data_IF_642475117183
#
_entry.id   IF_642475117183
#
_cell.length_a   1.000
_cell.length_b   1.000
_cell.length_c   1.000
_cell.angle_alpha   90.00
_cell.angle_beta   90.00
_cell.angle_gamma   90.00
#
_symmetry.space_group_name_H-M   'P 1'
#
loop_
_entity.id
_entity.type
_entity.pdbx_description
1 polymer ?
#
# COMPACT_ATOMS: atom_id res chain seq x y z
N UNK A 1 -9.11 -2.63 25.11
CA UNK A 1 -9.29 -3.19 24.67
C UNK A 1 -8.54 -2.88 23.22
N UNK A 2 -7.11 -2.92 22.98
CA UNK A 2 -6.24 -2.29 22.40
C UNK A 2 -6.14 -3.19 21.20
N UNK A 3 -7.04 -4.20 20.91
CA UNK A 3 -6.62 -5.25 19.78
C UNK A 3 -6.58 -5.23 18.72
N UNK A 4 -7.34 -3.53 18.04
CA UNK A 4 -7.64 -3.38 16.94
C UNK A 4 -6.11 -2.59 15.83
N UNK A 5 -5.74 -2.28 16.67
CA UNK A 5 -4.39 -0.99 16.21
C UNK A 5 -3.16 -2.26 16.15
N UNK A 6 -3.04 -3.22 16.85
CA UNK A 6 -2.14 -3.98 16.86
C UNK A 6 -1.83 -4.57 15.60
N UNK A 7 -2.74 -5.22 15.26
CA UNK A 7 -3.51 -5.87 13.65
C UNK A 7 -3.11 -4.85 12.34
N UNK A 8 -3.90 -3.60 12.48
CA UNK A 8 -3.33 -2.92 11.42
C UNK A 8 -2.05 -2.98 11.50
N UNK A 9 -1.16 -2.57 12.65
CA UNK A 9 0.37 -1.97 12.38
C UNK A 9 0.78 -3.12 12.06
N UNK A 10 0.18 -4.27 12.55
CA UNK A 10 1.47 -5.68 11.96
C UNK A 10 1.16 -6.08 10.32
N UNK A 11 -0.10 -5.61 9.80
CA UNK A 11 -0.59 -5.80 8.34
C UNK A 11 0.57 -4.85 7.80
N UNK A 12 0.67 -3.47 8.27
CA UNK A 12 1.24 -2.06 7.89
C UNK A 12 2.79 -2.75 7.61
N UNK A 13 3.60 -3.19 8.87
CA UNK A 13 4.49 -3.50 8.88
C UNK A 13 5.18 -4.73 7.82
N UNK A 14 3.90 -5.78 8.06
CA UNK A 14 4.21 -6.86 6.76
C UNK A 14 4.64 -6.46 5.33
N UNK A 15 3.67 -5.41 5.33
CA UNK A 15 3.29 -4.52 3.74
C UNK A 15 4.84 -3.59 3.52
N UNK A 16 5.28 -3.28 4.33
CA UNK A 16 6.65 -2.23 4.75
C UNK A 16 7.57 -3.35 4.08
N UNK A 17 7.53 -4.08 4.55
CA UNK A 17 8.65 -5.03 4.56
C UNK A 17 8.80 -6.25 3.01
N UNK A 18 7.81 -6.38 2.67
CA UNK A 18 7.49 -6.68 1.52
C UNK A 18 7.85 -5.87 0.43
N UNK A 19 7.80 -4.43 0.57
CA UNK A 19 7.67 -3.44 -0.25
C UNK A 19 9.41 -3.25 -0.31
N UNK A 20 10.03 -3.28 0.83
CA UNK A 20 11.36 -2.99 0.82
C UNK A 20 12.31 -4.23 0.15
N UNK A 21 11.57 -5.66 0.09
CA UNK A 21 12.42 -6.89 -0.54
C UNK A 21 11.69 -6.29 -1.69
N UNK A 22 10.82 -5.91 -2.47
CA UNK A 22 10.26 -5.85 -4.13
C UNK A 22 11.40 -4.62 -4.45
N UNK A 23 11.73 -3.79 -4.15
CA UNK A 23 12.97 -2.63 -4.49
C UNK A 23 13.85 -3.42 -4.61
N UNK A 24 14.60 -4.60 -4.02
CA UNK A 24 15.56 -5.24 -3.99
C UNK A 24 15.58 -6.15 -5.24
N UNK A 25 14.43 -5.89 -6.15
CA UNK A 25 14.19 -6.89 -7.11
C UNK A 25 14.02 -8.60 -6.83
N UNK A 26 13.48 -8.89 -5.91
CA UNK A 26 12.94 -9.58 -5.18
C UNK A 26 11.49 -10.29 -5.90
N UNK A 27 11.83 -11.07 -7.43
CA UNK A 27 10.40 -11.46 -7.63
C UNK A 27 9.13 -11.52 -6.69
N UNK A 28 9.36 -12.42 -6.09
CA UNK A 28 8.32 -13.35 -5.35
C UNK A 28 7.22 -11.94 -3.88
N UNK A 29 8.38 -10.69 -3.59
CA UNK A 29 7.91 -9.95 -3.01
C UNK A 29 6.99 -8.90 -3.71
N UNK A 30 7.34 -8.34 -5.20
CA UNK A 30 6.90 -7.87 -5.82
C UNK A 30 5.66 -8.43 -6.23
N UNK A 31 5.29 -9.79 -6.50
CA UNK A 31 4.11 -10.27 -6.94
C UNK A 31 3.25 -10.41 -5.35
N UNK A 32 3.75 -10.36 -3.62
CA UNK A 32 2.82 -9.95 -2.96
C UNK A 32 2.41 -8.85 -2.31
N UNK A 33 3.21 -7.72 -3.58
CA UNK A 33 3.06 -6.37 -3.00
C UNK A 33 1.61 -5.81 -3.87
N UNK A 34 1.48 -6.40 -5.34
CA UNK A 34 1.19 -5.44 -6.50
C UNK A 34 -0.69 -5.71 -6.06
N UNK A 35 -0.84 -6.91 -5.77
CA UNK A 35 -2.42 -6.79 -5.57
C UNK A 35 -2.62 -5.69 -4.76
N UNK A 36 -1.84 -5.63 -3.62
CA UNK A 36 -2.36 -4.56 -2.60
C UNK A 36 -2.04 -2.85 -3.56
N UNK A 37 -1.25 -2.93 -3.95
CA UNK A 37 -1.00 -1.22 -4.86
C UNK A 37 -1.84 -1.45 -6.18
N UNK A 38 -2.19 -2.57 -6.25
CA UNK A 38 -3.80 -2.47 -7.58
C UNK A 38 -4.65 -2.20 -7.15
N UNK A 39 -5.47 -2.65 -6.04
CA UNK A 39 -6.33 -2.37 -5.43
C UNK A 39 -6.43 -0.83 -4.92
N UNK A 40 -5.27 -0.45 -4.41
CA UNK A 40 -4.92 0.83 -3.90
C UNK A 40 -5.36 2.11 -5.37
N UNK A 41 -4.56 1.38 -6.21
CA UNK A 41 -4.58 2.41 -7.78
C UNK A 41 -6.65 2.17 -7.74
N UNK A 42 -6.73 1.31 -8.01
CA UNK A 42 -8.36 1.02 -8.43
C UNK A 42 -9.24 1.49 -7.13
N UNK A 43 -9.00 1.61 -6.10
CA UNK A 43 -9.62 2.66 -5.16
C UNK A 43 -9.90 3.90 -5.69
N UNK A 44 -7.97 4.62 -5.77
CA UNK A 44 -8.16 5.74 -5.92
C UNK A 44 -8.73 6.34 -7.42
N UNK A 45 -8.95 5.45 -8.19
CA UNK A 45 -9.60 6.09 -9.89
C UNK A 45 -11.23 5.64 -9.88
N UNK A 46 -11.50 4.95 -8.73
CA UNK A 46 -13.22 4.66 -8.26
C UNK A 46 -13.55 3.76 -9.09
N UNK A 47 -12.94 2.61 -9.78
CA UNK A 47 -12.55 1.55 -10.27
C UNK A 47 -13.32 0.33 -9.28
N UNK A 48 -13.13 0.63 -8.20
CA UNK A 48 -13.11 0.08 -6.76
C UNK A 48 -13.76 0.74 -5.55
N UNK A 49 -14.24 0.20 -4.82
CA UNK A 49 -14.81 1.12 -3.73
C UNK A 49 -14.65 -0.08 -2.41
N UNK A 50 -14.66 0.61 -1.10
CA UNK A 50 -14.42 0.63 -0.05
C UNK A 50 -14.84 -0.91 0.09
N UNK A 51 -16.30 -1.16 -0.65
CA UNK A 51 -16.90 -2.60 -0.52
C UNK A 51 -15.79 -3.71 -0.91
N UNK A 52 -15.54 -3.65 -2.17
CA UNK A 52 -15.11 -4.48 -3.21
C UNK A 52 -13.12 -4.94 -2.88
N UNK A 53 -12.60 -3.77 -2.67
CA UNK A 53 -11.23 -3.96 -2.21
C UNK A 53 -10.98 -5.05 -1.42
N UNK A 54 -9.80 -5.85 -1.93
CA UNK A 54 -9.45 -6.85 -0.56
C UNK A 54 -9.49 -6.92 1.14
N UNK A 55 -10.31 -7.51 1.26
CA UNK A 55 -10.49 -7.19 2.98
C UNK A 55 -9.29 -7.41 3.70
N UNK A 56 -8.43 -8.28 3.50
CA UNK A 56 -7.09 -8.95 4.17
C UNK A 56 -6.25 -7.51 4.11
N UNK A 57 -6.05 -6.95 3.22
CA UNK A 57 -4.99 -6.08 3.16
C UNK A 57 -5.89 -4.35 2.99
N UNK A 58 -7.70 -4.46 3.39
CA UNK A 58 -8.26 -2.99 3.42
C UNK A 58 -7.58 -1.80 4.17
N UNK A 59 -6.37 -2.30 5.66
CA UNK A 59 -6.15 -1.03 6.17
C UNK A 59 -5.14 -0.53 5.66
N UNK A 60 -4.24 -1.39 5.17
CA UNK A 60 -2.89 -0.57 4.02
C UNK A 60 -3.53 -0.05 2.74
N UNK A 61 -4.68 -0.41 2.06
CA UNK A 61 -5.02 0.18 0.42
C UNK A 61 -5.60 1.68 0.94
N UNK A 62 -6.54 1.67 2.19
CA UNK A 62 -7.26 2.32 2.42
C UNK A 62 -5.93 3.59 3.09
N UNK A 63 -5.48 3.30 3.78
CA UNK A 63 -3.70 4.04 3.88
C UNK A 63 -3.23 4.22 3.28
N UNK A 64 -2.80 3.81 2.22
CA UNK A 64 -1.69 4.24 0.49
C UNK A 64 -2.89 5.53 0.09
N UNK A 65 -4.37 5.04 -0.20
CA UNK A 65 -4.83 6.36 -1.18
C UNK A 65 -4.91 7.64 -0.47
N UNK A 66 -4.99 7.43 1.00
CA UNK A 66 -4.86 8.75 1.96
C UNK A 66 -3.70 9.46 2.17
N UNK A 67 -2.78 8.93 1.59
CA UNK A 67 -1.26 9.05 1.91
C UNK A 67 -1.10 10.29 0.77
N UNK A 68 -1.54 9.69 -0.92
CA UNK A 68 -1.46 10.36 -1.69
C UNK A 68 -2.51 9.94 -3.43
N UNK A 69 -3.46 10.33 -2.56
CA UNK A 69 -4.45 9.63 -3.94
C UNK A 69 -4.31 10.28 -5.38
N UNK A 70 -4.13 11.53 -5.57
CA UNK A 70 -3.27 12.02 -6.76
C UNK A 70 -2.15 10.59 -7.75
N UNK A 71 -1.28 10.92 -6.69
CA UNK A 71 -0.40 9.56 -7.67
C UNK A 71 -0.98 7.72 -7.54
N UNK A 72 -1.62 7.82 -6.39
CA UNK A 72 -2.20 6.46 -7.29
C UNK A 72 -3.31 6.73 -7.92
N UNK A 73 -3.83 7.20 -8.41
CA UNK A 73 -4.89 7.24 -9.75
C UNK A 73 -3.99 7.63 -11.00
N UNK A 74 -2.31 8.05 -10.91
CA UNK A 74 -1.53 8.14 -12.32
C UNK A 74 -0.71 6.58 -12.61
N UNK A 75 -0.79 5.69 -11.60
CA UNK A 75 0.04 4.36 -10.95
C UNK A 75 -0.02 3.64 -12.28
N UNK A 76 1.03 2.94 -13.07
CA UNK A 76 0.50 2.37 -13.85
C UNK A 76 1.11 1.01 -13.31
N UNK A 77 0.19 0.06 -12.87
CA UNK A 77 0.29 -1.10 -12.07
C UNK A 77 0.63 -2.25 -13.20
N UNK A 78 0.48 -2.88 -14.08
CA UNK A 78 0.92 -3.18 -14.89
C UNK A 78 2.13 -3.11 -15.44
N UNK A 79 3.14 -2.21 -15.13
CA UNK A 79 4.42 -1.69 -15.25
C UNK A 79 5.32 -0.52 -14.24
N UNK A 80 4.82 -1.31 -12.79
CA UNK A 80 5.45 -0.85 -11.40
C UNK A 80 7.00 -1.02 -11.64
N UNK A 81 7.79 -0.09 -11.46
CA UNK A 81 9.42 -0.04 -11.46
C UNK A 81 9.86 0.29 -9.82
N UNK A 82 10.84 0.10 -9.91
CA UNK A 82 12.05 -0.08 -8.51
C UNK A 82 11.56 1.34 -7.88
N UNK A 83 11.33 2.38 -8.55
CA UNK A 83 11.05 4.02 -8.38
C UNK A 83 10.06 3.89 -8.03
N UNK A 84 8.64 3.69 -8.10
CA UNK A 84 7.43 3.17 -7.96
C UNK A 84 7.24 2.76 -6.76
N UNK A 85 7.84 1.49 -6.43
CA UNK A 85 8.12 1.12 -5.04
C UNK A 85 8.66 1.72 -3.91
N UNK A 86 9.90 2.80 -4.50
CA UNK A 86 10.39 3.80 -3.48
C UNK A 86 9.79 4.75 -3.29
N UNK A 87 9.17 5.11 -3.89
CA UNK A 87 7.85 5.94 -4.07
C UNK A 87 6.47 5.85 -3.13
N UNK A 88 6.16 4.53 -2.93
CA UNK A 88 4.92 4.05 -2.40
C UNK A 88 5.78 3.94 -1.01
N UNK A 89 6.69 2.93 -0.65
CA UNK A 89 7.63 3.39 1.08
C UNK A 89 7.53 4.50 1.28
N UNK A 90 8.54 5.90 0.63
CA UNK A 90 8.04 7.40 1.21
C UNK A 90 6.95 7.46 1.98
N UNK A 91 5.92 7.63 1.42
CA UNK A 91 4.59 7.56 1.53
C UNK A 91 4.14 7.23 2.61
N UNK A 92 4.22 5.78 2.10
CA UNK A 92 4.14 4.80 3.53
C UNK A 92 4.01 5.32 4.73
N UNK A 93 5.70 5.38 5.27
CA UNK A 93 6.46 5.90 6.35
C UNK A 93 5.90 7.63 6.62
N UNK A 94 5.78 8.69 5.72
CA UNK A 94 5.27 9.74 5.95
C UNK A 94 3.81 9.66 6.61
N UNK A 95 3.25 9.37 6.21
CA UNK A 95 1.43 8.88 6.71
C UNK A 95 1.66 8.43 8.30
N UNK A 96 2.48 7.10 8.23
CA UNK A 96 2.92 6.70 9.68
C UNK A 96 3.52 7.57 10.66
N UNK A 97 4.62 8.35 10.20
CA UNK A 97 4.81 9.69 11.25
C UNK A 97 3.35 10.15 11.33
N UNK A 98 3.03 10.96 10.91
CA UNK A 98 1.81 11.86 10.65
C UNK A 98 0.76 11.00 11.60
N UNK A 99 0.86 9.95 11.96
CA UNK A 99 -0.58 9.07 12.66
C UNK A 99 0.04 9.16 13.82
N UNK A 100 1.58 9.36 14.37
CA UNK A 100 2.48 8.71 15.57
C UNK A 100 2.06 10.45 16.84
N UNK A 101 2.18 11.00 15.91
CA UNK A 101 2.75 12.97 16.19
C UNK A 101 1.32 13.40 16.62
#
# INVERSE_FOLDING_TARGET
MYHSHSYQDEAFDFFVTFLKNAIKGDVTYQQLVLPVITDAHLLATGEKDYFTINRDSYSVITFLVEADTPYFRQLNTNHLTTADYSQILQYANTQREAFLA
#
